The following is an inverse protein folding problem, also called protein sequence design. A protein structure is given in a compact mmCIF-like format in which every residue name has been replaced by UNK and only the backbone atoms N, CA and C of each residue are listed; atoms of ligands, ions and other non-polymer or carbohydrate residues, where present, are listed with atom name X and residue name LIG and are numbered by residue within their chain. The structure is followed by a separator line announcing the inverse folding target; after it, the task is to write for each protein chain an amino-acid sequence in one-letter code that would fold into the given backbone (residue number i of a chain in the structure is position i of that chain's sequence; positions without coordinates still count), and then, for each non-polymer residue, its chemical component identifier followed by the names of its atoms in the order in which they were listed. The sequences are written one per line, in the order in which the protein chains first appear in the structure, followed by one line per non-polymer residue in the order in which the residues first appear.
data_IF_461855063919
#
_entry.id   IF_461855063919
#
_cell.length_a   1.000
_cell.length_b   1.000
_cell.length_c   1.000
_cell.angle_alpha   90.00
_cell.angle_beta   90.00
_cell.angle_gamma   90.00
#
_symmetry.space_group_name_H-M   'P 1'
#
loop_
_entity.id
_entity.type
_entity.pdbx_description
1 polymer ?
#
# COMPACT_ATOMS: atom_id res chain seq x y z
N UNK A 1 78.37 38.10 3.01
CA UNK A 1 77.46 36.63 2.19
C UNK A 1 77.87 36.52 1.07
N UNK A 2 78.68 35.40 0.72
CA UNK A 2 79.03 34.96 -0.49
C UNK A 2 77.99 34.53 -1.55
N UNK A 3 77.99 34.93 -2.57
CA UNK A 3 77.63 34.31 -3.62
C UNK A 3 76.67 33.08 -3.69
N UNK A 4 77.67 32.03 -2.81
CA UNK A 4 77.50 30.59 -2.86
C UNK A 4 76.31 30.61 -1.33
N UNK A 5 76.59 31.25 -0.36
CA UNK A 5 75.79 31.34 0.81
C UNK A 5 74.40 32.03 0.42
N UNK A 6 73.72 32.79 -0.33
CA UNK A 6 72.86 33.62 -0.64
C UNK A 6 72.07 32.04 -1.70
N UNK A 7 73.02 31.22 -2.21
CA UNK A 7 72.09 30.30 -3.02
C UNK A 7 71.62 29.40 -2.41
N UNK A 8 72.63 28.52 -1.33
CA UNK A 8 72.39 27.42 -0.48
C UNK A 8 71.26 28.00 0.32
N UNK A 9 70.78 29.33 1.19
CA UNK A 9 69.91 29.80 1.98
C UNK A 9 68.07 29.62 0.88
N UNK A 10 68.38 30.04 -0.48
CA UNK A 10 67.38 29.63 -1.40
C UNK A 10 66.88 28.47 -1.35
N UNK A 11 68.19 27.53 -1.90
CA UNK A 11 67.75 26.35 -1.59
C UNK A 11 66.62 25.41 -0.42
N UNK A 12 67.84 25.64 0.78
CA UNK A 12 67.34 25.22 2.09
C UNK A 12 65.60 26.31 2.30
N UNK A 13 65.04 27.01 2.10
CA UNK A 13 63.95 27.58 2.18
C UNK A 13 63.08 27.07 0.80
N UNK A 14 63.42 26.47 -0.29
CA UNK A 14 62.77 25.66 -1.48
C UNK A 14 62.48 24.87 -0.96
N UNK A 15 63.77 23.85 -0.18
CA UNK A 15 63.50 22.26 0.10
C UNK A 15 62.07 22.37 1.24
N UNK A 16 62.71 23.12 2.39
CA UNK A 16 61.85 23.55 3.51
C UNK A 16 60.19 23.68 3.13
N UNK A 17 59.54 24.40 2.04
CA UNK A 17 58.81 25.30 1.89
C UNK A 17 57.77 23.93 0.95
N UNK A 18 58.87 22.82 -0.11
CA UNK A 18 58.25 22.17 -0.44
C UNK A 18 57.90 20.69 0.43
N UNK A 19 59.18 20.60 1.57
CA UNK A 19 58.41 19.77 2.15
C UNK A 19 57.13 19.94 3.52
N UNK A 20 57.34 21.29 3.95
CA UNK A 20 56.55 21.23 4.56
C UNK A 20 54.87 21.18 3.60
N UNK A 21 54.86 21.78 2.37
CA UNK A 21 53.70 21.27 1.64
C UNK A 21 53.49 20.09 1.17
N UNK A 22 54.62 19.53 1.14
CA UNK A 22 54.28 17.58 0.78
C UNK A 22 53.89 17.27 2.07
N UNK A 23 54.25 17.56 3.54
CA UNK A 23 53.78 17.30 4.56
C UNK A 23 52.01 17.53 4.62
N UNK A 24 52.24 18.82 4.54
CA UNK A 24 50.64 19.14 4.81
C UNK A 24 49.65 18.55 3.55
N UNK A 25 49.79 18.62 2.49
CA UNK A 25 49.30 18.15 1.44
C UNK A 25 49.15 15.78 1.72
N UNK A 26 50.21 15.80 2.34
CA UNK A 26 50.06 14.50 2.56
C UNK A 26 48.93 14.13 4.03
N UNK A 27 48.98 15.08 4.86
CA UNK A 27 48.27 15.13 5.63
C UNK A 27 47.16 15.26 5.87
N UNK A 28 46.54 16.18 4.83
CA UNK A 28 45.06 16.30 4.64
C UNK A 28 44.42 15.81 3.45
N UNK A 29 45.21 14.74 2.43
CA UNK A 29 44.66 13.68 1.77
C UNK A 29 45.23 12.14 2.40
N UNK A 30 45.15 11.87 3.63
CA UNK A 30 44.88 10.85 4.35
C UNK A 30 43.69 10.44 4.24
N UNK A 31 43.65 9.10 4.19
CA UNK A 31 42.37 8.36 4.21
C UNK A 31 41.53 8.95 5.41
N UNK A 32 41.68 9.08 6.78
CA UNK A 32 41.15 9.91 8.28
C UNK A 32 40.49 10.89 7.86
N UNK A 33 41.55 11.38 7.32
CA UNK A 33 40.89 13.27 6.80
C UNK A 33 40.00 13.37 5.47
N UNK A 34 40.06 12.25 4.86
CA UNK A 34 39.26 12.36 3.56
C UNK A 34 37.83 11.81 4.17
N UNK A 35 37.46 10.81 5.11
CA UNK A 35 36.33 10.23 5.52
C UNK A 35 35.59 11.65 6.29
N UNK A 36 36.64 12.49 7.08
CA UNK A 36 36.06 13.27 8.04
C UNK A 36 35.92 14.91 7.14
N UNK A 37 36.13 15.06 5.95
CA UNK A 37 36.07 16.07 4.98
C UNK A 37 34.92 15.58 4.41
N UNK A 38 34.58 14.78 3.69
CA UNK A 38 33.35 13.63 3.07
C UNK A 38 32.35 13.67 4.21
N UNK A 39 32.77 13.39 5.45
CA UNK A 39 31.49 13.70 6.29
C UNK A 39 30.72 14.96 6.97
N UNK A 40 31.48 16.24 6.54
CA UNK A 40 31.64 17.12 6.61
C UNK A 40 30.48 17.91 5.57
N UNK A 41 31.14 17.83 4.61
CA UNK A 41 30.08 18.01 3.23
C UNK A 41 29.00 17.42 2.93
N UNK A 42 27.92 15.92 3.36
CA UNK A 42 27.23 15.23 3.18
C UNK A 42 26.75 15.41 4.56
N UNK A 43 26.92 16.49 5.73
CA UNK A 43 26.25 16.70 6.60
C UNK A 43 25.73 18.47 5.93
N UNK A 44 26.93 19.31 5.59
CA UNK A 44 26.78 20.48 5.34
C UNK A 44 26.24 20.42 3.44
N UNK A 45 26.05 19.20 3.12
CA UNK A 45 25.22 19.22 1.57
C UNK A 45 26.23 19.81 0.52
N UNK A 46 27.43 20.14 0.95
CA UNK A 46 28.34 20.43 -0.56
C UNK A 46 28.41 19.42 -1.50
N UNK A 47 28.18 19.56 -2.61
CA UNK A 47 27.75 18.65 -3.74
C UNK A 47 29.07 18.60 -4.28
N UNK A 48 29.80 20.19 -4.15
CA UNK A 48 31.19 19.78 -4.85
C UNK A 48 32.34 19.24 -4.15
N UNK A 49 32.24 19.42 -2.81
CA UNK A 49 33.47 18.51 -1.99
C UNK A 49 32.49 16.93 -1.91
N UNK A 50 31.04 16.74 -2.04
CA UNK A 50 31.32 15.45 -2.41
C UNK A 50 31.54 14.74 -3.36
N UNK A 51 31.34 15.07 -4.26
CA UNK A 51 31.44 14.60 -5.84
C UNK A 51 32.74 14.30 -5.88
N UNK A 52 33.57 15.65 -5.29
CA UNK A 52 35.47 15.33 -5.17
C UNK A 52 36.08 14.01 -4.24
N UNK A 53 35.04 13.50 -3.35
CA UNK A 53 35.84 12.75 -1.84
C UNK A 53 35.35 11.26 -2.41
N UNK A 54 33.79 11.10 -3.16
CA UNK A 54 32.75 10.29 -3.35
C UNK A 54 32.42 10.95 -4.74
N UNK A 55 33.06 10.32 -6.04
CA UNK A 55 32.76 10.41 -7.38
C UNK A 55 31.81 9.92 -8.03
N UNK A 56 31.76 8.79 -7.69
CA UNK A 56 31.58 7.25 -8.27
C UNK A 56 30.95 6.40 -7.00
N UNK A 57 30.20 5.30 -7.54
CA UNK A 57 30.28 4.00 -6.98
C UNK A 57 31.54 3.04 -7.26
N UNK A 58 31.50 1.74 -6.30
CA UNK A 58 32.70 1.18 -6.78
C UNK A 58 32.46 0.61 -7.73
N UNK A 59 31.85 0.17 -8.27
CA UNK A 59 31.10 -0.35 -9.59
C UNK A 59 31.63 0.39 -10.83
N UNK A 60 32.13 1.77 -11.13
CA UNK A 60 32.07 3.01 -11.36
C UNK A 60 30.72 3.35 -12.51
N UNK A 61 29.72 3.19 -11.79
CA UNK A 61 29.10 3.75 -12.15
C UNK A 61 28.47 5.17 -11.59
N UNK A 62 28.05 6.20 -12.20
CA UNK A 62 27.71 7.38 -11.52
C UNK A 62 26.91 7.37 -10.58
N UNK A 63 27.31 8.14 -9.51
CA UNK A 63 25.97 8.43 -8.45
C UNK A 63 24.88 9.66 -9.34
N UNK A 64 23.74 9.19 -9.47
CA UNK A 64 22.89 10.42 -9.61
C UNK A 64 22.51 11.26 -8.46
N UNK A 65 22.48 12.55 -8.99
CA UNK A 65 22.14 13.76 -8.09
C UNK A 65 20.71 13.03 -6.66
N UNK A 66 19.67 12.34 -7.34
CA UNK A 66 18.83 11.86 -6.56
C UNK A 66 19.30 11.06 -5.70
N UNK A 67 19.92 10.32 -5.57
CA UNK A 67 19.90 8.76 -5.04
C UNK A 67 21.44 9.84 -3.76
N UNK A 68 22.34 10.52 -4.26
CA UNK A 68 22.88 11.23 -3.17
C UNK A 68 21.88 12.66 -2.28
N UNK A 69 21.49 13.48 -3.11
CA UNK A 69 20.51 14.30 -2.33
C UNK A 69 19.45 13.44 -1.15
N UNK A 70 19.20 12.28 -1.29
CA UNK A 70 18.18 11.52 -0.29
C UNK A 70 19.19 10.89 0.62
N UNK A 71 20.36 10.28 0.08
CA UNK A 71 21.76 9.68 1.25
C UNK A 71 22.13 10.90 2.23
N UNK A 72 22.48 12.17 1.76
CA UNK A 72 22.76 13.42 2.49
C UNK A 72 21.42 14.13 3.08
N UNK A 73 20.67 13.83 2.91
CA UNK A 73 19.10 13.60 3.89
C UNK A 73 19.05 12.98 5.16
N UNK A 74 19.49 12.14 4.63
CA UNK A 74 19.98 11.38 6.06
C UNK A 74 21.32 11.47 6.74
N UNK A 75 22.16 11.74 6.08
CA UNK A 75 23.37 11.86 6.94
C UNK A 75 23.31 13.89 7.81
N UNK A 76 21.98 14.50 7.64
CA UNK A 76 21.94 15.60 7.73
C UNK A 76 21.55 15.52 9.30
N UNK A 77 20.89 14.57 9.41
CA UNK A 77 20.18 14.32 10.67
C UNK A 77 20.95 13.25 12.10
N UNK A 78 22.17 12.92 11.29
CA UNK A 78 22.97 12.15 12.35
C UNK A 78 23.81 12.93 13.04
N UNK A 79 24.85 12.45 14.03
CA UNK A 79 26.13 13.36 14.49
C UNK A 79 27.14 13.03 13.16
N UNK A 80 28.23 14.03 13.52
CA UNK A 80 29.51 13.83 12.12
C UNK A 80 30.24 12.67 13.08
N UNK A 81 30.12 12.39 14.57
CA UNK A 81 30.75 11.35 14.42
C UNK A 81 30.62 9.89 13.78
N UNK A 82 28.89 9.66 14.10
CA UNK A 82 28.25 8.55 13.51
C UNK A 82 28.43 8.65 12.00
N UNK A 83 28.43 9.46 11.34
CA UNK A 83 28.76 9.43 9.45
C UNK A 83 30.14 9.04 9.51
N UNK A 84 30.76 9.78 10.38
CA UNK A 84 32.59 9.26 9.95
C UNK A 84 32.11 7.41 10.32
N UNK A 85 31.65 6.81 10.87
CA UNK A 85 31.94 5.33 11.24
C UNK A 85 31.44 5.18 10.23
N UNK A 86 30.38 5.16 9.78
CA UNK A 86 29.63 4.74 8.83
C UNK A 86 29.99 4.97 7.45
N UNK A 87 31.25 5.86 7.08
CA UNK A 87 31.77 6.17 6.08
C UNK A 87 32.89 5.21 6.34
N UNK A 88 33.46 4.79 7.65
CA UNK A 88 34.75 3.80 7.53
C UNK A 88 34.05 2.02 7.41
N UNK A 89 32.80 1.59 6.97
CA UNK A 89 32.68 0.20 6.93
C UNK A 89 32.95 -0.37 5.49
N UNK A 90 33.65 -0.55 5.58
CA UNK A 90 34.40 -1.70 4.46
C UNK A 90 32.89 -2.32 3.73
N UNK A 91 32.51 -2.62 4.29
CA UNK A 91 30.95 -3.99 3.80
C UNK A 91 30.20 -2.53 2.92
N UNK A 92 30.16 -1.63 3.26
CA UNK A 92 29.22 -0.39 2.60
C UNK A 92 30.39 0.68 1.96
N UNK A 93 31.76 1.11 1.97
CA UNK A 93 32.41 1.40 0.98
C UNK A 93 33.79 1.33 0.34
N UNK A 94 34.14 1.33 -0.29
CA UNK A 94 36.01 1.13 -0.57
C UNK A 94 36.46 2.21 -0.85
N UNK A 95 37.64 2.65 0.13
CA UNK A 95 38.35 3.74 -0.20
C UNK A 95 39.49 2.95 -0.86
N UNK A 96 39.82 4.08 -1.53
CA UNK A 96 41.48 3.74 -2.29
C UNK A 96 42.16 5.31 -2.21
N UNK A 97 43.31 4.98 -1.94
CA UNK A 97 44.61 5.73 -1.54
C UNK A 97 44.66 6.79 -3.03
N UNK A 98 44.83 8.22 -2.80
CA UNK A 98 45.06 9.05 -4.02
C UNK A 98 46.20 8.69 -4.97
N UNK A 99 45.90 8.65 -5.72
CA UNK A 99 47.28 8.50 -6.62
C UNK A 99 48.92 9.32 -6.57
N UNK A 100 48.25 10.51 -5.64
CA UNK A 100 49.44 11.20 -5.21
C UNK A 100 49.20 12.04 -4.33
N UNK A 101 50.35 12.53 -3.34
CA UNK A 101 49.86 13.47 -2.27
C UNK A 101 49.06 14.64 -2.82
N UNK A 102 49.10 14.95 -4.43
CA UNK A 102 48.10 16.02 -4.56
C UNK A 102 46.49 15.61 -4.55
N UNK A 103 45.89 14.71 -4.98
CA UNK A 103 45.04 13.87 -5.31
C UNK A 103 44.60 13.14 -3.70
N UNK A 104 43.32 13.79 -2.79
CA UNK A 104 42.57 12.76 -1.91
C UNK A 104 42.66 11.61 -2.06
N UNK A 105 42.67 10.99 -1.34
CA UNK A 105 41.40 9.61 -1.28
C UNK A 105 40.29 9.53 -1.50
N UNK A 106 39.78 8.79 -2.25
CA UNK A 106 38.70 8.59 -2.65
C UNK A 106 37.68 7.53 -2.34
N UNK A 107 36.56 7.92 -1.89
CA UNK A 107 35.89 6.99 -0.90
C UNK A 107 34.30 6.54 -2.31
N UNK A 108 34.15 5.08 -2.35
CA UNK A 108 32.98 4.71 -3.20
C UNK A 108 32.12 4.10 -2.87
N UNK A 109 31.48 4.07 -2.53
CA UNK A 109 30.15 3.26 -2.28
C UNK A 109 30.11 2.36 -2.97
N UNK A 110 29.45 0.87 -1.91
CA UNK A 110 28.95 -0.05 -2.70
C UNK A 110 27.50 0.02 -3.20
N UNK A 111 26.85 0.02 -4.34
CA UNK A 111 25.76 0.14 -5.31
C UNK A 111 25.23 -0.82 -4.26
N UNK A 112 23.59 -0.33 -3.79
CA UNK A 112 22.81 -0.98 -3.35
C UNK A 112 21.72 -1.05 -4.38
N UNK A 113 20.55 -1.75 -4.30
CA UNK A 113 19.36 -2.25 -4.46
C UNK A 113 18.20 -2.83 -3.82
N UNK A 114 17.17 -2.65 -3.97
CA UNK A 114 16.05 -3.28 -3.19
C UNK A 114 14.98 -3.63 -4.03
N UNK A 115 14.25 -4.46 -3.91
CA UNK A 115 13.22 -5.01 -5.01
C UNK A 115 11.92 -5.22 -4.41
N UNK A 116 10.81 -4.67 -4.51
CA UNK A 116 9.46 -4.58 -4.25
C UNK A 116 8.84 -5.95 -5.06
N UNK A 117 8.62 -7.13 -4.34
CA UNK A 117 7.55 -7.93 -5.13
C UNK A 117 6.37 -8.03 -5.19
N UNK A 118 5.32 -7.86 -6.20
CA UNK A 118 3.92 -7.90 -6.28
C UNK A 118 2.94 -9.01 -6.29
N UNK A 119 1.86 -9.12 -6.31
CA UNK A 119 0.77 -10.05 -6.43
C UNK A 119 0.64 -9.85 -7.78
N UNK A 120 0.52 -10.26 -9.14
CA UNK A 120 -0.16 -10.29 -10.08
C UNK A 120 -1.47 -9.11 -10.29
N UNK A 121 -1.69 -8.40 -11.49
CA UNK A 121 -2.08 -7.50 -12.42
C UNK A 121 -2.39 -5.95 -10.66
N UNK A 122 -1.44 -5.75 -10.12
CA UNK A 122 -1.28 -5.00 -9.23
C UNK A 122 -0.31 -3.83 -9.91
N UNK A 123 -0.56 -2.40 -10.22
CA UNK A 123 0.42 -1.28 -10.06
C UNK A 123 1.56 -0.83 -8.83
N UNK A 124 2.28 -0.25 -9.25
CA UNK A 124 3.22 0.50 -7.46
C UNK A 124 3.04 1.86 -7.96
N UNK A 125 3.07 2.69 -6.90
CA UNK A 125 3.57 3.79 -6.69
C UNK A 125 4.59 4.08 -5.98
N UNK A 126 5.79 4.81 -5.63
CA UNK A 126 6.36 4.31 -4.61
C UNK A 126 7.34 5.89 -4.63
N UNK A 127 7.48 5.60 -3.01
CA UNK A 127 8.32 7.32 -2.59
C UNK A 127 9.43 7.03 -1.76
N UNK A 128 10.53 7.42 -2.15
CA UNK A 128 11.97 6.90 -1.59
C UNK A 128 12.13 8.26 -0.63
N UNK A 129 11.62 8.11 0.80
CA UNK A 129 12.08 10.08 1.71
C UNK A 129 11.48 10.81 0.94
N UNK A 130 10.04 10.30 0.96
CA UNK A 130 9.00 11.24 0.41
C UNK A 130 9.28 11.74 -0.77
N UNK A 131 9.84 11.58 -1.84
CA UNK A 131 10.07 11.89 -3.05
C UNK A 131 10.08 10.33 -3.76
N UNK A 132 8.51 10.53 -5.29
CA UNK A 132 8.40 9.69 -6.07
C UNK A 132 9.42 9.12 -6.88
N UNK A 133 9.53 7.61 -6.47
CA UNK A 133 11.03 7.07 -7.16
C UNK A 133 10.48 5.68 -8.19
N UNK A 134 11.31 5.62 -9.16
CA UNK A 134 10.62 4.54 -9.80
C UNK A 134 11.90 3.52 -9.98
N UNK A 135 11.43 2.29 -9.99
CA UNK A 135 12.04 1.39 -10.04
C UNK A 135 11.62 0.38 -11.72
N UNK A 136 12.77 -0.50 -12.20
CA UNK A 136 12.52 -1.08 -13.28
C UNK A 136 11.90 -2.09 -13.04
N UNK A 137 11.17 -2.22 -13.84
CA UNK A 137 9.94 -3.29 -13.51
C UNK A 137 10.08 -4.60 -14.76
N UNK A 138 9.96 -5.59 -14.19
CA UNK A 138 10.03 -7.09 -14.29
C UNK A 138 9.04 -7.49 -14.47
N UNK A 139 8.30 -7.84 -15.87
CA UNK A 139 6.83 -8.33 -16.03
C UNK A 139 6.75 -9.60 -15.58
N UNK A 140 7.46 -10.97 -15.97
CA UNK A 140 7.55 -12.68 -16.15
C UNK A 140 7.53 -12.52 -14.04
N UNK A 141 8.17 -11.50 -13.22
CA UNK A 141 7.89 -11.70 -11.85
C UNK A 141 7.07 -10.52 -11.04
N UNK A 142 6.36 -9.94 -11.78
CA UNK A 142 5.69 -8.77 -11.55
C UNK A 142 6.65 -7.96 -10.03
N UNK A 143 7.84 -7.71 -10.81
CA UNK A 143 8.61 -7.16 -9.72
C UNK A 143 8.83 -6.02 -10.35
N UNK A 144 9.82 -4.82 -9.01
CA UNK A 144 10.00 -3.47 -9.34
C UNK A 144 11.34 -3.38 -8.35
N UNK A 145 12.48 -3.33 -9.20
CA UNK A 145 14.11 -3.14 -8.79
C UNK A 145 14.23 -1.44 -8.94
N UNK A 146 14.99 -0.97 -7.56
CA UNK A 146 15.09 -0.15 -7.38
C UNK A 146 16.36 0.36 -6.96
N UNK A 147 17.28 1.17 -7.51
CA UNK A 147 18.52 1.71 -7.50
C UNK A 147 19.02 2.24 -8.23
N UNK A 148 20.81 2.22 -8.48
CA UNK A 148 21.60 1.83 -7.34
C UNK A 148 21.03 2.96 -6.21
N UNK A 149 21.56 2.76 -5.12
CA UNK A 149 21.55 3.74 -4.46
C UNK A 149 22.74 3.39 -3.11
N UNK A 150 23.17 4.64 -2.41
CA UNK A 150 24.58 4.67 -1.48
C UNK A 150 23.81 3.96 -0.23
N UNK A 151 25.17 2.80 0.39
CA UNK A 151 24.56 2.35 1.85
C UNK A 151 23.97 3.17 2.77
N UNK A 152 22.83 2.72 3.41
CA UNK A 152 22.03 3.67 3.97
C UNK A 152 20.76 3.23 4.69
N UNK A 153 19.70 3.70 5.23
CA UNK A 153 18.61 3.54 6.01
C UNK A 153 17.63 4.66 5.03
N UNK A 154 16.79 4.16 4.51
CA UNK A 154 15.23 4.91 3.39
C UNK A 154 14.22 4.39 4.56
N UNK A 155 13.43 5.87 4.28
CA UNK A 155 11.91 5.96 4.54
C UNK A 155 11.41 5.56 3.12
N UNK A 156 10.42 4.21 3.19
CA UNK A 156 9.87 3.93 2.09
C UNK A 156 8.55 4.39 2.32
N UNK A 157 7.72 4.59 1.31
CA UNK A 157 5.96 4.57 1.45
C UNK A 157 5.76 3.80 -0.02
N UNK A 158 4.72 2.63 -0.08
CA UNK A 158 4.62 2.68 -1.78
C UNK A 158 3.04 2.30 -1.92
N UNK A 159 2.06 2.89 -2.46
CA UNK A 159 1.11 2.54 -2.98
C UNK A 159 0.75 1.36 -3.67
N UNK A 160 0.39 0.27 -3.30
CA UNK A 160 -0.29 -0.90 -4.28
C UNK A 160 -1.85 -0.73 -4.45
N UNK A 161 -2.14 -0.80 -6.01
CA UNK A 161 -3.69 -0.59 -6.56
C UNK A 161 -3.75 -2.20 -7.48
N UNK A 162 -4.90 -2.60 -7.21
CA UNK A 162 -5.22 -3.54 -7.86
C UNK A 162 -6.43 -3.45 -8.51
N UNK A 163 -7.00 -3.48 -9.74
CA UNK A 163 -8.47 -3.18 -10.28
C UNK A 163 -9.77 -3.86 -9.55
N UNK A 164 -9.52 -4.75 -8.31
CA UNK A 164 -10.40 -5.77 -7.75
C UNK A 164 -10.82 -4.50 -6.59
N UNK A 165 -9.61 -4.65 -5.78
CA UNK A 165 -9.17 -4.78 -4.59
C UNK A 165 -8.78 -2.90 -3.95
N UNK A 166 -8.85 -2.36 -4.66
CA UNK A 166 -8.39 -0.75 -5.10
C UNK A 166 -6.85 -0.95 -4.38
N UNK A 167 -6.45 0.74 -3.92
CA UNK A 167 -5.58 0.75 -3.60
C UNK A 167 -4.86 0.82 -1.70
N UNK A 168 -4.03 0.55 -1.32
CA UNK A 168 -3.19 0.09 -0.06
C UNK A 168 -1.93 0.86 -0.66
N UNK A 169 -1.82 1.86 0.94
CA UNK A 169 -0.74 2.38 1.22
C UNK A 169 0.19 1.74 2.19
N UNK A 170 1.53 1.30 1.97
CA UNK A 170 2.18 0.37 2.66
C UNK A 170 3.80 1.67 2.99
N UNK A 171 3.92 1.21 4.55
CA UNK A 171 5.19 1.82 4.75
C UNK A 171 6.07 0.84 5.70
N UNK A 172 7.16 1.06 5.05
CA UNK A 172 8.76 0.31 5.30
C UNK A 172 9.68 1.25 5.21
N UNK A 173 10.78 0.46 6.03
CA UNK A 173 12.46 0.91 6.44
C UNK A 173 12.99 0.43 5.12
N UNK A 174 14.16 0.56 4.31
CA UNK A 174 15.18 0.02 3.59
C UNK A 174 16.33 0.03 4.05
N UNK A 175 16.78 -0.92 4.51
CA UNK A 175 17.91 -0.64 5.16
C UNK A 175 19.06 -1.47 4.34
N UNK A 176 19.96 -0.70 3.78
CA UNK A 176 20.76 -0.66 2.96
C UNK A 176 22.28 -1.24 3.60
N UNK A 177 22.83 -1.01 4.71
CA UNK A 177 23.68 -1.00 5.07
C UNK A 177 24.68 -2.16 5.45
N UNK A 178 23.98 -3.55 5.07
CA UNK A 178 24.86 -4.56 5.14
C UNK A 178 24.60 -5.21 3.65
N UNK A 179 23.40 -5.17 2.93
CA UNK A 179 23.01 -5.92 1.70
C UNK A 179 21.72 -5.48 1.01
N UNK A 180 21.62 -5.43 0.19
CA UNK A 180 20.32 -5.43 -0.83
C UNK A 180 19.34 -5.80 0.16
N UNK A 181 17.69 -5.30 -0.01
CA UNK A 181 16.73 -5.84 0.36
C UNK A 181 15.79 -5.99 -0.80
N UNK A 182 15.07 -7.63 -0.43
CA UNK A 182 13.77 -7.99 -1.21
C UNK A 182 12.72 -7.85 0.11
N UNK A 183 11.18 -6.77 -0.94
CA UNK A 183 9.83 -7.18 -0.09
C UNK A 183 8.78 -7.72 -0.73
N UNK A 184 8.63 -8.75 -0.37
CA UNK A 184 7.56 -9.58 -1.48
C UNK A 184 6.33 -9.17 -0.54
N UNK A 185 4.99 -8.15 -1.54
CA UNK A 185 4.12 -8.39 -0.77
C UNK A 185 2.98 -9.56 -1.27
N UNK A 186 2.68 -9.93 0.23
CA UNK A 186 1.62 -10.94 0.12
C UNK A 186 0.19 -10.69 -0.80
N UNK A 187 -0.40 -11.49 -1.51
CA UNK A 187 -1.90 -11.32 -2.08
C UNK A 187 -2.78 -11.06 -1.03
N UNK A 188 -2.89 -11.62 0.23
CA UNK A 188 -3.58 -11.54 1.05
C UNK A 188 -3.93 -9.77 1.54
N UNK A 189 -2.55 -9.18 1.25
CA UNK A 189 -2.40 -7.47 1.65
C UNK A 189 -3.31 -7.00 0.70
N UNK A 190 -3.57 -7.52 -0.34
CA UNK A 190 -4.91 -6.83 -1.33
C UNK A 190 -5.81 -6.67 -0.77
N UNK A 191 -6.40 -7.23 0.61
CA UNK A 191 -7.74 -7.19 1.02
C UNK A 191 -7.61 -7.39 2.37
N UNK A 192 -7.09 -7.88 3.20
CA UNK A 192 -6.74 -7.93 4.85
C UNK A 192 -6.08 -6.37 5.18
N UNK A 193 -7.13 -6.11 6.28
CA UNK A 193 -6.70 -4.44 6.11
C UNK A 193 -6.76 -3.61 5.22
N UNK A 194 -7.18 -3.64 4.49
CA UNK A 194 -7.23 -2.90 3.47
C UNK A 194 -9.15 -2.17 3.46
N UNK A 195 -8.68 -0.52 4.13
CA UNK A 195 -10.31 0.10 4.11
C UNK A 195 -11.07 0.35 3.36
N UNK A 196 -10.47 0.55 2.29
CA UNK A 196 -10.92 0.92 0.95
C UNK A 196 -11.51 0.25 0.62
N UNK A 197 -11.08 -1.16 0.07
CA UNK A 197 -11.92 -2.29 -0.41
C UNK A 197 -12.96 -3.13 1.15
N UNK A 198 -12.79 -2.71 2.01
CA UNK A 198 -13.95 -3.17 3.02
C UNK A 198 -14.79 -2.15 3.48
N UNK A 199 -14.43 -0.82 3.49
CA UNK A 199 -15.69 0.29 2.97
C UNK A 199 -16.98 -0.44 1.40
N UNK A 200 -15.71 -0.62 0.32
CA UNK A 200 -16.55 -1.18 -0.85
C UNK A 200 -17.43 -2.05 -0.57
N UNK A 201 -16.98 -3.50 -0.29
CA UNK A 201 -17.79 -4.21 0.11
C UNK A 201 -19.02 -4.06 0.58
N UNK A 202 -19.25 -3.39 2.26
CA UNK A 202 -20.06 -2.74 2.70
C UNK A 202 -21.05 -1.70 2.16
N UNK A 203 -20.49 -1.02 1.40
CA UNK A 203 -20.76 0.01 0.15
C UNK A 203 -22.01 -1.01 -0.62
N UNK A 204 -21.31 -1.96 -1.74
CA UNK A 204 -22.33 -3.26 -1.98
C UNK A 204 -23.65 -3.81 -1.43
N UNK A 205 -22.85 -4.04 0.35
CA UNK A 205 -24.29 -4.62 1.07
C UNK A 205 -25.34 -3.69 1.26
N UNK A 206 -24.80 -2.33 1.21
CA UNK A 206 -26.08 -1.17 1.65
C UNK A 206 -26.76 -1.02 0.06
N UNK A 207 -25.88 -1.30 -0.88
CA UNK A 207 -26.86 -1.35 -2.26
C UNK A 207 -27.79 -2.13 -2.37
N UNK A 208 -27.12 -3.09 -2.39
CA UNK A 208 -28.39 -4.72 -2.37
C UNK A 208 -29.43 -4.38 -1.64
N UNK A 209 -29.17 -4.24 -0.37
CA UNK A 209 -30.93 -4.28 0.49
C UNK A 209 -31.09 -2.71 0.05
N UNK A 210 -30.66 -1.67 -0.29
CA UNK A 210 -31.73 -0.50 -0.88
C UNK A 210 -32.23 -0.82 -2.23
N UNK A 211 -32.00 -1.39 -3.08
CA UNK A 211 -31.95 -1.80 -4.25
C UNK A 211 -33.45 -3.18 -4.00
N UNK A 212 -33.16 -3.64 -3.22
CA UNK A 212 -33.79 -4.75 -3.23
C UNK A 212 -35.31 -3.82 -2.30
N UNK A 213 -35.38 -2.75 -1.47
CA UNK A 213 -36.71 -1.85 -1.02
C UNK A 213 -37.07 -1.44 -2.16
N UNK A 214 -36.14 -0.55 -3.67
CA UNK A 214 -36.85 -0.64 -4.35
C UNK A 214 -37.49 -1.90 -5.72
N UNK A 215 -36.82 -2.66 -5.29
CA UNK A 215 -37.28 -4.12 -6.00
C UNK A 215 -38.92 -4.27 -5.77
N UNK A 216 -39.13 -3.98 -4.23
CA UNK A 216 -40.13 -4.50 -3.37
C UNK A 216 -41.35 -3.51 -4.09
N UNK A 217 -40.74 -1.80 -4.09
CA UNK A 217 -41.75 -0.90 -4.34
C UNK A 217 -42.20 -1.29 -5.68
N UNK A 218 -41.21 -1.95 -6.50
CA UNK A 218 -41.53 -2.35 -8.64
C UNK A 218 -42.32 -3.13 -8.29
N UNK A 219 -43.21 -3.69 -7.48
CA UNK A 219 -44.17 -4.93 -7.90
C UNK A 219 -43.18 -6.10 -7.71
N UNK A 220 -42.19 -5.96 -7.15
CA UNK A 220 -41.42 -7.84 -6.75
C UNK A 220 -40.81 -7.67 -7.58
N UNK A 221 -40.03 -6.73 -8.32
CA UNK A 221 -39.50 -6.72 -9.35
C UNK A 221 -37.61 -6.31 -9.30
N UNK A 222 -36.87 -7.73 -10.10
CA UNK A 222 -35.57 -7.56 -9.47
C UNK A 222 -34.70 -7.23 -10.58
N UNK A 223 -34.93 -6.32 -11.08
CA UNK A 223 -34.15 -6.63 -12.44
C UNK A 223 -33.32 -5.69 -12.44
N UNK A 224 -33.17 -4.64 -11.56
CA UNK A 224 -32.65 -3.22 -11.14
C UNK A 224 -32.21 -3.66 -9.48
N UNK A 225 -32.27 -4.84 -8.97
CA UNK A 225 -31.36 -5.53 -7.80
C UNK A 225 -29.91 -5.33 -8.26
N UNK A 226 -29.11 -4.49 -6.83
CA UNK A 226 -27.63 -4.77 -7.28
C UNK A 226 -27.16 -6.19 -6.20
N UNK A 227 -27.06 -6.99 -7.25
CA UNK A 227 -26.85 -8.37 -7.26
C UNK A 227 -26.20 -9.07 -8.39
N UNK A 228 -25.62 -10.59 -8.10
CA UNK A 228 -25.32 -10.78 -9.52
C UNK A 228 -26.84 -11.67 -10.84
N UNK A 229 -26.20 -11.59 -11.61
CA UNK A 229 -26.97 -12.32 -12.73
C UNK A 229 -28.03 -12.94 -11.78
N UNK A 230 -27.05 -14.86 -11.50
CA UNK A 230 -27.83 -15.76 -10.91
C UNK A 230 -28.72 -15.31 -9.87
N UNK A 231 -28.39 -14.81 -8.82
CA UNK A 231 -28.86 -14.07 -7.78
C UNK A 231 -30.25 -13.66 -7.80
N UNK A 232 -30.55 -12.57 -8.89
CA UNK A 232 -31.31 -12.39 -9.79
C UNK A 232 -32.52 -12.82 -10.52
N UNK A 233 -31.74 -13.97 -10.77
CA UNK A 233 -32.46 -14.70 -11.40
C UNK A 233 -33.20 -16.11 -10.69
N UNK A 234 -32.89 -16.06 -9.73
CA UNK A 234 -33.22 -16.83 -8.52
C UNK A 234 -34.58 -15.87 -7.30
N UNK A 235 -34.01 -15.54 -7.49
CA UNK A 235 -34.90 -14.47 -6.73
C UNK A 235 -36.11 -14.20 -7.58
N UNK A 236 -35.56 -13.77 -8.57
CA UNK A 236 -36.78 -13.40 -9.48
C UNK A 236 -38.01 -14.70 -9.80
N UNK A 237 -37.59 -15.86 -9.76
CA UNK A 237 -38.25 -17.18 -10.28
C UNK A 237 -38.90 -17.32 -8.67
N UNK A 238 -38.54 -17.26 -7.46
CA UNK A 238 -38.82 -17.20 -6.17
C UNK A 238 -40.39 -16.36 -5.55
N UNK A 239 -40.04 -14.71 -6.23
CA UNK A 239 -41.52 -14.12 -6.02
C UNK A 239 -42.45 -14.51 -7.37
N UNK A 240 -42.05 -14.90 -8.33
CA UNK A 240 -42.74 -15.31 -9.62
C UNK A 240 -43.83 -16.44 -9.01
N UNK A 241 -42.94 -17.31 -7.89
CA UNK A 241 -44.11 -18.62 -7.49
C UNK A 241 -44.59 -18.01 -6.80
N UNK A 242 -44.55 -17.29 -5.59
CA UNK A 242 -44.94 -16.93 -4.24
C UNK A 242 -46.33 -15.60 -4.64
N UNK A 243 -45.84 -14.94 -5.35
CA UNK A 243 -46.89 -13.60 -5.91
C UNK A 243 -48.27 -14.05 -6.09
N UNK A 244 -48.47 -15.47 -6.78
CA UNK A 244 -50.08 -15.49 -6.89
C UNK A 244 -50.71 -15.68 -5.22
N UNK A 245 -50.17 -16.17 -4.25
CA UNK A 245 -50.40 -16.53 -3.13
C UNK A 245 -50.30 -15.26 -1.89
N UNK A 246 -49.50 -14.29 -2.41
CA UNK A 246 -49.55 -13.28 -1.52
C UNK A 246 -50.37 -12.09 -1.29
N UNK A 247 -50.85 -11.64 -0.47
CA UNK A 247 -51.67 -10.63 -0.37
C UNK A 247 -50.73 -9.08 -0.12
N UNK A 248 -49.71 -8.96 0.61
CA UNK A 248 -48.54 -8.22 0.93
C UNK A 248 -47.57 -8.69 1.32
N UNK A 249 -46.05 -8.14 0.98
CA UNK A 249 -44.64 -8.26 1.40
C UNK A 249 -44.14 -7.00 1.74
N UNK A 250 -43.38 -6.84 2.99
CA UNK A 250 -42.44 -5.92 4.05
C UNK A 250 -40.85 -6.62 3.98
N UNK A 251 -40.42 -5.42 3.60
CA UNK A 251 -39.06 -5.51 4.40
C UNK A 251 -38.88 -4.18 5.14
N UNK A 252 -37.74 -4.20 6.07
CA UNK A 252 -37.48 -3.08 6.74
C UNK A 252 -35.75 -3.75 7.39
N UNK A 253 -34.64 -2.63 7.27
CA UNK A 253 -33.78 -2.69 7.88
C UNK A 253 -33.21 -1.28 8.10
N UNK A 254 -32.09 -1.08 9.29
CA UNK A 254 -31.96 0.34 9.62
C UNK A 254 -29.98 0.01 9.39
N UNK A 255 -29.49 -1.01 10.21
CA UNK A 255 -28.25 -1.64 10.28
C UNK A 255 -27.31 -2.60 9.67
N UNK A 256 -26.07 -1.94 8.41
CA UNK A 256 -25.12 -3.59 8.35
C UNK A 256 -24.08 -3.28 8.79
N UNK A 257 -24.07 -4.15 9.42
CA UNK A 257 -22.19 -4.50 9.56
C UNK A 257 -21.23 -5.83 8.56
N UNK A 258 -19.92 -5.79 8.43
CA UNK A 258 -19.76 -6.77 8.00
C UNK A 258 -18.32 -6.76 9.17
N UNK A 259 -18.11 -8.38 9.30
CA UNK A 259 -16.92 -8.56 9.67
C UNK A 259 -15.88 -8.67 8.90
N UNK A 260 -14.96 -7.68 9.04
CA UNK A 260 -13.33 -7.94 8.15
C UNK A 260 -12.24 -8.44 8.66
N UNK A 261 -12.54 -9.28 9.50
CA UNK A 261 -11.20 -10.70 10.11
C UNK A 261 -12.04 -11.74 9.18
N UNK A 262 -13.50 -12.21 8.88
CA UNK A 262 -13.67 -13.16 8.01
C UNK A 262 -13.35 -13.12 6.53
N UNK A 263 -13.13 -11.81 6.36
CA UNK A 263 -12.86 -11.57 4.71
C UNK A 263 -12.08 -12.91 3.77
N UNK A 264 -12.71 -13.68 3.49
CA UNK A 264 -12.20 -14.30 2.76
C UNK A 264 -12.07 -14.53 1.37
N UNK A 265 -10.87 -14.44 0.59
CA UNK A 265 -10.78 -14.47 -1.35
C UNK A 265 -10.33 -15.78 -1.80
N UNK A 266 -11.07 -16.68 -3.02
CA UNK A 266 -10.99 -17.39 -3.54
C UNK A 266 -9.71 -17.21 -4.47
N UNK A 267 -9.02 -18.27 -4.74
CA UNK A 267 -7.57 -18.03 -5.30
C UNK A 267 -7.84 -17.87 -6.73
N UNK A 268 -8.62 -17.41 -7.17
CA UNK A 268 -8.82 -17.22 -8.38
C UNK A 268 -9.59 -15.23 -8.47
N UNK A 269 -9.52 -15.30 -7.51
CA UNK A 269 -9.90 -13.70 -6.70
C UNK A 269 -11.23 -13.22 -8.05
N UNK A 270 -12.43 -14.04 -7.78
CA UNK A 270 -13.55 -13.90 -8.47
C UNK A 270 -14.58 -13.32 -7.01
N UNK A 271 -14.26 -14.35 -6.19
CA UNK A 271 -15.66 -14.42 -5.06
C UNK A 271 -14.77 -14.17 -3.78
N UNK A 272 -15.71 -13.02 -3.05
CA UNK A 272 -15.35 -12.96 -1.29
C UNK A 272 -16.73 -13.88 -0.63
N UNK A 273 -16.06 -14.20 0.42
CA UNK A 273 -17.02 -14.46 1.44
C UNK A 273 -16.82 -13.81 2.58
N UNK A 274 -17.74 -13.53 3.40
CA UNK A 274 -17.12 -12.77 4.84
C UNK A 274 -18.60 -12.71 5.90
N UNK A 275 -18.93 -12.48 6.81
CA UNK A 275 -19.48 -12.64 7.75
C UNK A 275 -20.57 -10.92 7.78
N UNK A 276 -21.89 -10.93 7.59
CA UNK A 276 -22.61 -10.01 7.42
C UNK A 276 -23.55 -9.93 7.98
N UNK A 277 -23.50 -9.02 9.02
CA UNK A 277 -24.95 -8.69 9.81
C UNK A 277 -26.14 -7.63 9.29
N UNK A 278 -27.24 -7.96 9.69
CA UNK A 278 -28.44 -6.84 8.88
C UNK A 278 -29.02 -7.10 9.76
N UNK A 279 -29.88 -6.07 10.55
CA UNK A 279 -31.36 -6.23 11.08
C UNK A 279 -32.39 -5.75 10.46
N UNK A 280 -32.63 -7.03 9.50
CA UNK A 280 -33.66 -7.22 8.55
C UNK A 280 -34.82 -8.06 9.03
N UNK A 281 -35.85 -7.18 8.91
CA UNK A 281 -37.16 -7.55 9.40
C UNK A 281 -38.24 -7.52 7.88
N UNK A 282 -38.44 -9.23 7.60
CA UNK A 282 -39.31 -9.59 6.58
C UNK A 282 -40.57 -9.74 7.01
N UNK A 283 -42.16 -9.51 6.80
CA UNK A 283 -43.31 -9.87 6.53
C UNK A 283 -43.51 -10.11 5.09
N UNK A 284 -44.57 -11.43 5.43
CA UNK A 284 -45.29 -11.47 3.93
C UNK A 284 -46.94 -12.02 4.77
N UNK A 285 -47.65 -11.54 3.92
CA UNK A 285 -49.07 -11.84 4.43
C UNK A 285 -49.87 -12.80 3.15
N UNK A 286 -50.46 -14.30 3.59
CA UNK A 286 -50.73 -14.85 2.70
C UNK A 286 -52.09 -14.59 2.09
N UNK A 287 -52.67 -14.76 0.73
CA UNK A 287 -54.53 -14.60 0.74
C UNK A 287 -55.50 -15.81 1.45
N UNK A 288 -56.23 -15.13 1.82
CA UNK A 288 -57.26 -16.05 2.86
C UNK A 288 -57.59 -17.30 2.54
N UNK A 289 -57.79 -17.61 1.39
CA UNK A 289 -57.94 -18.91 0.78
C UNK A 289 -56.72 -20.29 1.03
N UNK A 290 -55.49 -19.84 1.64
CA UNK A 290 -54.50 -20.36 1.70
C UNK A 290 -54.77 -20.98 3.35
N UNK A 291 -55.75 -20.68 4.07
CA UNK A 291 -55.58 -21.12 5.51
C UNK A 291 -55.08 -20.99 6.12
N UNK A 292 -53.85 -20.05 5.75
CA UNK A 292 -52.87 -19.13 6.91
C UNK A 292 -53.35 -17.70 7.31
N UNK A 293 -54.15 -16.98 8.20
CA UNK A 293 -54.15 -15.67 8.62
C UNK A 293 -53.50 -15.19 9.47
N UNK A 294 -51.96 -15.35 9.34
CA UNK A 294 -51.39 -15.04 10.15
C UNK A 294 -50.06 -14.64 9.14
N UNK A 295 -49.46 -13.69 9.39
CA UNK A 295 -48.19 -12.94 8.44
C UNK A 295 -46.96 -14.42 8.86
N UNK A 296 -46.49 -14.51 7.83
CA UNK A 296 -44.68 -15.26 8.18
C UNK A 296 -44.05 -14.32 7.87
N UNK A 297 -43.70 -14.03 9.59
CA UNK A 297 -42.31 -13.19 9.65
C UNK A 297 -40.82 -13.96 9.57
N UNK A 298 -39.94 -13.31 9.29
CA UNK A 298 -38.76 -13.41 9.71
C UNK A 298 -37.54 -12.63 10.28
N UNK A 299 -36.53 -12.71 10.75
CA UNK A 299 -35.75 -11.56 11.99
C UNK A 299 -34.57 -11.77 11.61
N UNK A 300 -34.03 -12.68 10.79
CA UNK A 300 -32.64 -13.54 11.07
C UNK A 300 -31.94 -12.45 10.47
N UNK A 301 -30.51 -12.21 11.36
CA UNK A 301 -30.22 -10.84 11.04
C UNK A 301 -28.17 -11.66 10.86
N UNK A 302 -28.03 -12.20 10.81
CA UNK A 302 -26.72 -13.05 10.63
C UNK A 302 -27.12 -13.92 9.75
N UNK A 303 -26.10 -13.28 7.96
CA UNK A 303 -25.68 -14.47 7.15
C UNK A 303 -24.12 -14.90 6.65
N UNK A 304 -23.58 -15.49 6.23
CA UNK A 304 -22.26 -15.30 5.58
C UNK A 304 -22.62 -15.16 4.15
N UNK A 305 -22.03 -14.04 3.77
CA UNK A 305 -22.20 -13.19 2.48
C UNK A 305 -21.06 -13.50 1.94
N UNK A 306 -21.91 -14.25 0.13
CA UNK A 306 -20.66 -14.18 -1.07
C UNK A 306 -20.73 -12.78 -1.74
N UNK A 307 -19.91 -12.52 -2.32
CA UNK A 307 -19.91 -11.26 -3.35
C UNK A 307 -19.07 -11.98 -4.98
N UNK A 308 -19.51 -11.30 -6.19
CA UNK A 308 -18.65 -12.27 -7.27
C UNK A 308 -18.10 -10.11 -7.88
N UNK A 309 -16.85 -10.39 -8.21
CA UNK A 309 -16.86 -9.66 -9.22
C UNK A 309 -17.65 -9.39 -10.47
N UNK A 310 -17.72 -8.39 -10.70
CA UNK A 310 -18.83 -7.74 -12.13
C UNK A 310 -17.85 -7.33 -13.16
N UNK A 311 -17.23 -7.99 -13.95
CA UNK A 311 -15.80 -7.23 -14.43
C UNK A 311 -16.16 -6.03 -15.30
N UNK A 312 -18.03 -6.12 -15.84
CA UNK A 312 -18.27 -5.01 -16.97
C UNK A 312 -18.63 -3.73 -16.34
N UNK A 313 -19.04 -3.87 -15.00
CA UNK A 313 -19.02 -2.97 -13.87
C UNK A 313 -18.05 -2.63 -13.39
N UNK A 314 -17.45 -3.40 -12.73
CA UNK A 314 -16.01 -3.36 -12.16
C UNK A 314 -16.40 -2.90 -10.97
N UNK A 315 -17.42 -3.85 -10.33
CA UNK A 315 -17.92 -3.70 -8.75
C UNK A 315 -18.07 -4.84 -8.32
N UNK A 316 -18.03 -5.35 -6.56
CA UNK A 316 -18.43 -5.99 -6.14
C UNK A 316 -19.73 -6.27 -5.80
N UNK A 317 -20.74 -7.55 -6.13
CA UNK A 317 -21.98 -7.87 -6.33
C UNK A 317 -22.22 -8.73 -5.47
N UNK A 318 -23.25 -9.30 -4.33
CA UNK A 318 -23.99 -9.76 -3.46
C UNK A 318 -24.42 -10.76 -4.65
N UNK A 319 -23.91 -12.13 -4.49
CA UNK A 319 -24.29 -13.50 -5.34
C UNK A 319 -25.08 -14.34 -4.24
N UNK A 320 -24.53 -14.70 -2.55
CA UNK A 320 -25.16 -15.37 -2.18
C UNK A 320 -25.49 -14.49 -0.21
N UNK A 321 -26.52 -15.07 0.33
CA UNK A 321 -26.52 -14.85 1.75
C UNK A 321 -27.14 -16.10 2.27
N UNK A 322 -26.39 -16.48 2.97
CA UNK A 322 -26.80 -18.03 3.59
C UNK A 322 -27.24 -17.38 5.53
N UNK A 323 -28.52 -17.31 5.67
CA UNK A 323 -29.19 -16.70 6.73
C UNK A 323 -29.41 -18.33 7.94
N UNK A 324 -28.98 -19.34 7.64
CA UNK A 324 -28.92 -21.05 7.90
C UNK A 324 -27.86 -21.17 9.65
N UNK A 325 -26.93 -19.77 9.45
CA UNK A 325 -25.75 -20.34 9.81
C UNK A 325 -25.89 -20.35 11.76
N UNK A 326 -25.13 -20.58 12.50
CA UNK A 326 -25.05 -20.70 13.69
C UNK A 326 -24.57 -19.24 14.06
N UNK A 327 -25.27 -18.88 15.73
CA UNK A 327 -25.24 -17.30 15.82
C UNK A 327 -23.90 -16.64 15.87
N UNK A 328 -23.95 -15.67 14.60
CA UNK A 328 -22.94 -15.10 14.66
C UNK A 328 -23.14 -13.45 15.97
N UNK A 329 -22.33 -14.03 16.69
CA UNK A 329 -22.19 -11.93 17.39
C UNK A 329 -21.77 -10.96 16.98
N UNK A 330 -22.33 -9.83 16.38
CA UNK A 330 -21.72 -8.72 15.81
C UNK A 330 -21.00 -8.29 16.95
N UNK A 331 -21.03 -7.92 18.28
CA UNK A 331 -20.59 -7.34 19.36
C UNK A 331 -19.22 -8.41 19.73
N UNK A 332 -19.11 -9.14 19.50
CA UNK A 332 -17.73 -9.84 19.35
C UNK A 332 -16.67 -9.75 18.14
N UNK A 333 -16.82 -9.15 17.10
CA UNK A 333 -15.94 -8.89 16.07
C UNK A 333 -14.96 -7.22 16.25
N UNK A 334 -13.65 -7.62 16.19
CA UNK A 334 -12.79 -6.82 16.55
C UNK A 334 -12.71 -5.61 15.28
N UNK A 335 -12.81 -6.24 13.88
CA UNK A 335 -12.64 -5.05 12.79
C UNK A 335 -13.80 -5.18 12.08
N UNK A 336 -14.80 -4.02 12.22
CA UNK A 336 -16.22 -4.30 11.93
C UNK A 336 -16.28 -2.54 10.79
N UNK A 337 -16.70 -2.97 10.18
CA UNK A 337 -17.58 -1.70 8.78
C UNK A 337 -18.46 -1.75 9.13
N UNK A 338 -19.58 -0.60 9.54
CA UNK A 338 -20.51 -0.54 9.78
C UNK A 338 -21.49 0.79 8.77
N UNK A 339 -22.86 0.83 8.53
CA UNK A 339 -23.56 1.12 8.23
C UNK A 339 -24.34 1.32 8.85
N UNK A 340 -25.48 2.58 9.54
CA UNK A 340 -26.92 3.22 9.95
C UNK A 340 -27.32 3.91 9.52
N UNK A 341 -28.72 4.00 8.91
CA UNK A 341 -29.53 5.27 8.60
C UNK A 341 -30.51 5.44 9.62
N UNK A 342 -30.67 7.14 9.81
CA UNK A 342 -31.10 8.30 11.15
C UNK A 342 -32.45 7.30 11.08
N UNK A 343 -33.33 6.90 10.11
CA UNK A 343 -34.54 5.66 10.27
C UNK A 343 -34.26 4.81 9.67
N UNK A 344 -35.20 3.39 10.00
CA UNK A 344 -35.25 2.81 9.01
C UNK A 344 -35.91 2.60 7.59
N UNK A 345 -35.11 1.98 6.79
CA UNK A 345 -35.74 1.41 5.45
C UNK A 345 -36.59 0.75 5.16
N UNK A 346 -38.21 1.17 5.11
CA UNK A 346 -39.06 0.44 5.03
C UNK A 346 -39.44 0.32 3.27
N UNK A 347 -39.53 -0.71 2.55
CA UNK A 347 -40.74 -0.94 1.72
C UNK A 347 -41.42 -2.00 1.69
N UNK A 348 -42.78 -1.77 1.12
CA UNK A 348 -44.06 -2.55 1.45
C UNK A 348 -44.32 -2.41 0.06
N UNK A 349 -44.84 -3.90 -0.60
CA UNK A 349 -45.71 -4.08 -1.63
C UNK A 349 -47.51 -5.33 -1.46
N UNK A 350 -48.25 -4.51 -2.04
CA UNK A 350 -49.84 -4.90 -1.63
C UNK A 350 -49.99 -5.72 -3.14
N UNK A 351 -50.53 -6.61 -3.54
CA UNK A 351 -51.53 -7.04 -4.23
C UNK A 351 -52.37 -6.11 -5.14
N UNK A 352 -53.25 -5.34 -4.68
CA UNK A 352 -54.06 -4.50 -4.86
C UNK A 352 -53.84 -2.92 -5.16
N UNK A 353 -52.56 -2.52 -4.08
CA UNK A 353 -51.92 -1.81 -4.68
C UNK A 353 -51.75 -1.09 -6.29
N UNK A 354 -52.56 -1.02 -6.36
CA UNK A 354 -52.06 0.00 -8.31
C UNK A 354 -51.41 1.10 -8.90
N UNK A 355 -50.34 0.85 -8.08
CA UNK A 355 -49.21 1.94 -8.53
C UNK A 355 -48.65 3.28 -8.30
N UNK A 356 -50.16 3.15 -7.52
CA UNK A 356 -49.99 5.29 -6.53
C UNK A 356 -48.85 4.85 -5.30
N UNK A 357 -47.93 5.47 -6.15
CA UNK A 357 -46.54 5.94 -5.28
C UNK A 357 -47.50 6.83 -4.21
N UNK A 358 -47.00 6.97 -3.31
CA UNK A 358 -46.91 8.61 -1.97
C UNK A 358 -45.40 8.70 -1.96
#
# INVERSE_FOLDING_TARGET
MTRKTRVLVMVAVLVVGVAGFIGYSSYKNNEANTVDHLATALIEQDQAAVKRYMPRYSNKKKISARALAMYQKQMKKMKKKQVVALLQKEENFTIKEGASIFKPAQIYPNPRFFTIELPKGTELRAKLQASDFSGAYEEKWNKYTFGPLIPGSYSLTYDIAHPKFGSKSMKDTVNLQAADQRFTVKETSLYEGNEAFQKHLLASAVNHFNSFNDAVRSGLNVSKLAASKNYKEELQKGFNQLKPYMESFDQEFQTIKIDCDSISVNTAQTKVQLDLYVDIKRSMKLIKEIGIDEALISDKQNAITSFVYDEDQKKWLIDDMDFETYQQDPETWEHVQSYREEQAKKAHWDKNSNGEVV
#
